data_IF_250373503412
#
_entry.id   IF_250373503412
#
_cell.length_a   1.000
_cell.length_b   1.000
_cell.length_c   1.000
_cell.angle_alpha   90.00
_cell.angle_beta   90.00
_cell.angle_gamma   90.00
#
_symmetry.space_group_name_H-M   'P 1'
#
loop_
_entity.id
_entity.type
_entity.pdbx_description
1 polymer ?
#
# COMPACT_ATOMS: atom_id res chain seq x y z
N UNK A 1 47.81 8.50 -18.85
CA UNK A 1 46.76 8.35 -19.50
C UNK A 1 45.97 7.47 -19.56
N UNK A 2 45.41 7.11 -19.00
CA UNK A 2 43.82 8.71 -19.54
C UNK A 2 43.29 8.31 -17.89
N UNK A 3 42.84 9.98 -17.31
CA UNK A 3 42.36 9.31 -15.93
C UNK A 3 40.94 10.23 -16.65
N UNK A 4 39.53 8.71 -16.65
CA UNK A 4 38.50 9.32 -16.55
C UNK A 4 37.87 10.51 -15.41
N UNK A 5 38.02 11.62 -16.08
CA UNK A 5 37.17 12.72 -15.17
C UNK A 5 36.05 12.34 -14.78
N UNK A 6 35.68 11.68 -13.48
CA UNK A 6 33.81 11.95 -12.67
C UNK A 6 33.50 13.09 -12.71
N UNK A 7 33.26 14.05 -14.02
CA UNK A 7 32.26 15.15 -13.94
C UNK A 7 31.15 14.67 -13.94
N UNK A 8 30.60 14.12 -12.62
CA UNK A 8 29.15 14.09 -12.45
C UNK A 8 28.32 15.05 -12.24
N UNK A 9 27.96 15.95 -13.47
CA UNK A 9 27.16 17.53 -13.53
C UNK A 9 25.89 16.81 -12.59
N UNK A 10 26.20 17.97 -11.52
CA UNK A 10 24.52 18.35 -10.99
C UNK A 10 23.64 18.76 -11.83
N UNK A 11 23.14 17.74 -12.94
CA UNK A 11 22.14 17.49 -13.77
C UNK A 11 20.44 17.40 -12.91
N UNK A 12 19.44 18.27 -13.30
CA UNK A 12 18.63 18.10 -12.68
C UNK A 12 17.71 16.83 -13.12
N UNK A 13 18.30 15.47 -12.34
CA UNK A 13 17.48 14.34 -12.47
C UNK A 13 16.55 14.01 -13.26
N UNK A 14 15.89 14.00 -14.74
CA UNK A 14 14.65 13.68 -15.28
C UNK A 14 14.15 12.83 -14.59
N UNK A 15 13.19 12.49 -14.07
CA UNK A 15 12.62 11.71 -13.91
C UNK A 15 12.51 10.08 -14.81
N UNK A 16 12.63 9.26 -14.49
CA UNK A 16 13.18 7.99 -14.96
C UNK A 16 11.34 7.65 -15.23
N UNK A 17 11.39 7.53 -16.34
CA UNK A 17 10.41 7.37 -17.44
C UNK A 17 9.66 6.11 -16.98
N UNK A 18 10.70 4.82 -17.22
CA UNK A 18 10.18 3.62 -16.61
C UNK A 18 9.61 3.50 -15.33
N UNK A 19 10.85 4.29 -13.98
CA UNK A 19 10.38 4.25 -13.01
C UNK A 19 8.63 4.73 -12.45
N UNK A 20 8.77 5.80 -13.09
CA UNK A 20 6.97 6.87 -13.32
C UNK A 20 5.84 5.97 -13.95
N UNK A 21 6.35 5.24 -14.97
CA UNK A 21 5.18 4.37 -15.66
C UNK A 21 5.07 2.98 -14.61
N UNK A 22 6.09 2.60 -14.22
CA UNK A 22 5.87 1.06 -13.13
C UNK A 22 4.98 1.68 -11.68
N UNK A 23 5.30 2.95 -11.17
CA UNK A 23 4.84 3.36 -9.87
C UNK A 23 3.31 3.75 -10.22
N UNK A 24 3.17 4.49 -11.57
CA UNK A 24 1.90 4.55 -11.70
C UNK A 24 0.48 3.32 -12.30
N UNK A 25 1.17 2.64 -12.67
CA UNK A 25 0.92 1.22 -13.09
C UNK A 25 0.46 0.56 -12.00
N UNK A 26 1.42 0.52 -10.83
CA UNK A 26 0.92 -0.29 -9.86
C UNK A 26 0.12 0.19 -8.79
N UNK A 27 -0.45 1.75 -9.16
CA UNK A 27 -0.89 2.28 -8.28
C UNK A 27 -2.78 2.15 -8.92
N UNK A 28 -2.40 2.20 -10.68
CA UNK A 28 -3.56 2.14 -11.13
C UNK A 28 -4.01 0.44 -11.10
N UNK A 29 -3.29 -0.56 -11.04
CA UNK A 29 -3.66 -1.81 -10.57
C UNK A 29 -4.50 -1.85 -9.15
N UNK A 30 -4.09 -1.45 -8.72
CA UNK A 30 -4.25 -1.50 -6.85
C UNK A 30 -5.75 -0.76 -6.94
N UNK A 31 -5.95 0.34 -7.61
CA UNK A 31 -7.19 1.14 -7.68
C UNK A 31 -8.27 0.40 -8.44
N UNK A 32 -7.63 -0.85 -9.17
CA UNK A 32 -8.95 -1.61 -9.85
C UNK A 32 -9.07 -2.63 -8.92
N UNK A 33 -8.57 -2.92 -7.81
CA UNK A 33 -8.99 -3.86 -6.97
C UNK A 33 -10.11 -4.75 -6.64
N UNK A 34 -11.61 -3.57 -6.17
CA UNK A 34 -12.37 -3.52 -5.77
C UNK A 34 -13.07 -3.93 -7.16
N UNK A 35 -13.09 -3.87 -8.27
CA UNK A 35 -13.69 -4.61 -9.67
C UNK A 35 -13.30 -5.99 -9.61
N UNK A 36 -12.52 -6.44 -9.12
CA UNK A 36 -11.59 -7.62 -9.15
C UNK A 36 -11.87 -8.57 -7.88
N UNK A 37 -12.37 -8.34 -7.02
CA UNK A 37 -12.86 -8.36 -5.90
C UNK A 37 -14.31 -8.77 -5.45
N UNK A 38 -15.35 -7.80 -6.47
CA UNK A 38 -16.48 -8.20 -6.44
C UNK A 38 -17.09 -8.96 -7.35
N UNK A 39 -16.08 -9.61 -8.44
CA UNK A 39 -16.08 -10.44 -9.21
C UNK A 39 -16.04 -12.05 -8.53
N UNK A 40 -15.51 -11.98 -7.17
CA UNK A 40 -15.34 -13.55 -6.35
C UNK A 40 -16.69 -14.09 -5.73
N UNK A 41 -17.70 -13.47 -6.07
CA UNK A 41 -18.96 -14.19 -5.84
C UNK A 41 -19.21 -15.75 -6.57
N UNK A 42 -19.40 -16.46 -5.85
CA UNK A 42 -20.06 -16.93 -4.50
C UNK A 42 -19.43 -16.42 -2.99
N UNK A 43 -17.49 -16.56 -3.07
CA UNK A 43 -16.83 -16.94 -2.52
C UNK A 43 -16.96 -15.70 -1.30
N UNK A 44 -16.57 -16.48 -0.21
CA UNK A 44 -16.86 -15.52 1.19
C UNK A 44 -15.47 -14.84 1.31
N UNK A 45 -15.43 -13.57 2.09
CA UNK A 45 -13.77 -12.99 2.30
C UNK A 45 -12.94 -13.45 2.81
N UNK A 46 -12.91 -14.60 3.65
CA UNK A 46 -12.31 -15.37 4.67
C UNK A 46 -11.40 -16.41 3.12
N UNK A 47 -12.54 -17.17 2.21
CA UNK A 47 -11.54 -17.84 1.31
C UNK A 47 -11.07 -16.93 0.23
N UNK A 48 -11.45 -15.82 0.02
CA UNK A 48 -10.63 -15.08 -1.17
C UNK A 48 -9.48 -14.47 -0.59
N UNK A 49 -9.59 -14.66 0.95
CA UNK A 49 -8.36 -13.70 2.05
C UNK A 49 -6.94 -14.62 1.34
N UNK A 50 -7.56 -16.30 1.94
CA UNK A 50 -7.24 -17.36 1.97
C UNK A 50 -6.36 -17.69 0.78
N UNK A 51 -6.99 -17.80 -0.18
CA UNK A 51 -6.65 -18.31 -1.70
C UNK A 51 -5.22 -17.16 -1.86
N UNK A 52 -5.92 -15.58 -2.29
CA UNK A 52 -4.90 -14.34 -2.09
C UNK A 52 -3.84 -15.07 -1.33
N UNK A 53 -3.60 -15.29 0.07
CA UNK A 53 -2.36 -15.54 0.18
C UNK A 53 -1.75 -16.78 -0.14
N UNK A 54 -2.53 -17.66 -0.53
CA UNK A 54 -1.86 -18.77 -0.86
C UNK A 54 -1.09 -18.67 -2.19
N UNK A 55 -1.83 -18.35 -2.96
CA UNK A 55 -1.26 -18.18 -4.16
C UNK A 55 -0.19 -17.28 -4.55
N UNK A 56 -0.49 -15.83 -3.89
CA UNK A 56 0.50 -15.12 -3.56
C UNK A 56 2.11 -15.48 -3.08
N UNK A 57 1.76 -16.19 -2.17
CA UNK A 57 3.08 -17.04 -1.16
C UNK A 57 3.82 -17.70 -2.31
N UNK A 58 3.04 -18.49 -3.29
CA UNK A 58 3.75 -19.41 -4.24
C UNK A 58 4.20 -18.81 -5.30
N UNK A 59 3.46 -18.01 -6.16
CA UNK A 59 4.22 -16.59 -6.96
C UNK A 59 6.01 -16.24 -6.08
N UNK A 60 5.89 -16.01 -5.10
CA UNK A 60 6.70 -15.56 -4.27
C UNK A 60 7.69 -15.99 -4.15
N UNK A 61 7.57 -17.23 -4.04
CA UNK A 61 8.53 -18.44 -3.57
C UNK A 61 9.48 -18.71 -5.26
N UNK A 62 8.65 -18.66 -6.04
CA UNK A 62 9.17 -19.51 -7.37
C UNK A 62 9.92 -18.04 -7.76
N UNK A 63 9.38 -16.60 -7.59
CA UNK A 63 10.51 -15.37 -7.91
C UNK A 63 11.75 -15.01 -7.12
N UNK A 64 11.75 -15.73 -5.98
CA UNK A 64 12.77 -15.25 -5.30
C UNK A 64 13.76 -16.43 -5.36
N UNK A 65 13.52 -17.62 -5.91
CA UNK A 65 14.04 -18.94 -6.17
C UNK A 65 14.56 -18.58 -7.59
N UNK A 66 14.04 -17.94 -8.70
CA UNK A 66 14.48 -17.44 -9.91
C UNK A 66 15.40 -16.22 -9.48
N UNK A 67 15.39 -15.13 -8.46
CA UNK A 67 16.61 -13.84 -8.31
C UNK A 67 17.36 -14.96 -7.50
N UNK A 68 17.48 -15.99 -7.25
CA UNK A 68 18.47 -16.73 -5.86
C UNK A 68 18.42 -16.00 -5.16
N UNK A 69 17.31 -15.52 -4.37
CA UNK A 69 17.39 -14.32 -3.43
C UNK A 69 17.35 -15.10 -1.86
N UNK A 70 17.10 -16.29 -1.92
CA UNK A 70 17.14 -17.33 -0.47
C UNK A 70 18.27 -17.17 0.72
N UNK A 71 19.17 -16.60 0.03
CA UNK A 71 20.42 -16.74 0.96
C UNK A 71 19.84 -15.07 2.10
N UNK A 72 19.16 -14.39 1.90
CA UNK A 72 18.59 -13.28 2.32
C UNK A 72 17.49 -13.49 3.46
N UNK A 73 16.91 -14.90 3.68
CA UNK A 73 16.06 -15.75 4.53
C UNK A 73 17.11 -16.09 5.19
N UNK A 74 18.16 -16.79 5.21
CA UNK A 74 19.10 -17.78 5.88
C UNK A 74 19.47 -17.33 7.00
N UNK A 75 19.63 -17.44 8.07
CA UNK A 75 20.21 -17.05 9.19
C UNK A 75 19.49 -15.79 9.70
N UNK A 76 18.69 -15.44 9.73
CA UNK A 76 17.81 -14.58 10.21
C UNK A 76 17.30 -14.50 11.36
N UNK A 77 17.75 -13.81 12.23
CA UNK A 77 17.35 -13.57 13.61
C UNK A 77 16.04 -13.61 14.30
N UNK A 78 15.81 -14.65 15.26
CA UNK A 78 13.96 -14.56 15.31
C UNK A 78 13.25 -13.40 15.92
N UNK A 79 13.90 -12.53 15.90
CA UNK A 79 13.65 -10.81 16.70
C UNK A 79 13.14 -10.50 14.96
N UNK A 80 13.93 -10.81 13.77
CA UNK A 80 13.47 -10.37 12.73
C UNK A 80 12.58 -11.12 12.14
N UNK A 81 12.28 -12.61 12.34
CA UNK A 81 11.05 -13.01 12.22
C UNK A 81 9.65 -12.57 12.82
N UNK A 82 10.15 -12.49 13.78
CA UNK A 82 9.02 -12.20 14.64
C UNK A 82 8.27 -10.81 14.00
N UNK A 83 9.38 -9.60 13.97
CA UNK A 83 8.43 -8.29 13.12
C UNK A 83 8.10 -8.73 11.94
N UNK A 84 9.15 -9.61 11.02
CA UNK A 84 8.00 -10.11 9.77
C UNK A 84 6.85 -10.63 9.99
N UNK A 85 6.52 -11.43 11.40
CA UNK A 85 5.42 -12.26 10.99
C UNK A 85 3.98 -11.00 11.87
N UNK A 86 4.57 -10.13 12.54
CA UNK A 86 4.23 -9.47 13.01
C UNK A 86 3.26 -8.40 11.80
N UNK A 87 4.18 -7.83 11.08
CA UNK A 87 3.74 -7.07 9.48
C UNK A 87 2.83 -8.13 8.76
N UNK A 88 3.49 -9.00 8.71
CA UNK A 88 2.11 -10.50 8.00
C UNK A 88 0.95 -10.57 8.56
N UNK A 89 0.53 -10.59 9.83
CA UNK A 89 -0.64 -10.65 10.62
C UNK A 89 -1.67 -9.13 9.84
N UNK A 90 -0.48 -7.79 10.19
CA UNK A 90 -0.95 -6.55 10.19
C UNK A 90 -1.38 -6.37 8.71
N UNK A 91 -0.23 -6.42 7.70
CA UNK A 91 -1.32 -6.75 5.97
C UNK A 91 -1.62 -7.67 5.65
N UNK A 92 -2.05 -9.00 6.58
CA UNK A 92 -3.33 -9.62 6.03
C UNK A 92 -4.70 -9.13 6.92
N UNK A 93 -4.59 -8.61 7.99
CA UNK A 93 -6.03 -7.65 8.41
C UNK A 93 -6.47 -6.70 7.95
N UNK A 94 -4.89 -5.83 6.70
CA UNK A 94 -5.22 -4.76 5.59
C UNK A 94 -6.05 -5.17 4.66
N UNK A 95 -5.77 -6.39 4.20
CA UNK A 95 -6.78 -7.05 2.87
C UNK A 95 -7.77 -7.65 3.26
N UNK A 96 -7.78 -8.40 4.54
CA UNK A 96 -8.97 -8.88 5.20
C UNK A 96 -10.45 -7.95 5.04
N UNK A 97 -9.66 -6.63 5.78
CA UNK A 97 -10.22 -5.38 5.72
C UNK A 97 -11.30 -4.81 4.76
N UNK A 98 -10.23 -5.16 3.70
CA UNK A 98 -10.78 -4.44 2.64
C UNK A 98 -11.29 -5.23 1.33
N UNK A 99 -10.97 -6.58 1.33
CA UNK A 99 -12.17 -7.38 0.85
C UNK A 99 -13.48 -7.51 1.68
N UNK A 100 -13.44 -7.50 2.93
CA UNK A 100 -14.53 -7.79 3.29
C UNK A 100 -15.37 -6.25 3.32
N UNK A 101 -14.80 -4.98 2.85
CA UNK A 101 -15.81 -3.92 2.68
C UNK A 101 -15.88 -4.23 0.99
N UNK A 102 -15.67 -4.42 0.02
CA UNK A 102 -15.74 -4.97 -1.36
C UNK A 102 -16.94 -5.67 -1.52
N UNK A 103 -16.82 -6.68 -0.70
CA UNK A 103 -17.98 -8.06 -0.80
C UNK A 103 -19.04 -7.38 0.15
N UNK A 104 -19.02 -6.46 0.97
CA UNK A 104 -20.29 -5.99 1.29
C UNK A 104 -20.56 -4.40 0.63
N UNK A 105 -19.93 -4.33 -0.55
CA UNK A 105 -20.59 -3.01 -1.03
C UNK A 105 -20.31 -1.55 -0.36
N UNK A 106 -19.51 -1.90 0.19
CA UNK A 106 -18.82 -0.30 1.12
C UNK A 106 -17.36 -0.16 1.05
N UNK A 107 -16.88 0.08 -0.48
CA UNK A 107 -15.95 0.74 -1.11
C UNK A 107 -15.23 1.82 -0.93
N UNK A 108 -16.30 2.73 -0.72
CA UNK A 108 -16.52 3.82 0.15
C UNK A 108 -15.55 4.33 1.08
N UNK A 109 -15.89 3.67 1.98
CA UNK A 109 -15.20 2.93 3.45
C UNK A 109 -13.97 2.76 3.07
N UNK A 110 -13.28 1.54 2.66
CA UNK A 110 -11.96 1.39 2.04
C UNK A 110 -11.12 2.22 1.66
N UNK A 111 -11.64 3.38 0.42
CA UNK A 111 -10.94 4.05 0.07
C UNK A 111 -10.84 5.44 0.97
N UNK A 112 -11.72 5.76 1.98
CA UNK A 112 -11.04 6.63 3.38
C UNK A 112 -10.05 6.09 3.62
N UNK A 113 -10.12 4.73 3.77
CA UNK A 113 -9.12 3.99 4.93
C UNK A 113 -8.05 4.65 4.30
N UNK A 114 -7.91 4.09 3.19
CA UNK A 114 -6.42 4.35 1.98
C UNK A 114 -6.18 6.22 2.16
N UNK A 115 -6.80 6.76 1.90
CA UNK A 115 -7.01 8.30 1.59
C UNK A 115 -6.23 8.74 3.07
N UNK A 116 -6.41 8.04 4.40
CA UNK A 116 -5.97 8.47 5.51
C UNK A 116 -4.72 7.72 6.20
N UNK A 117 -4.30 7.08 5.43
CA UNK A 117 -3.29 5.88 5.90
C UNK A 117 -2.05 6.89 6.10
N UNK A 118 -1.69 7.75 4.87
CA UNK A 118 -0.63 8.25 4.90
C UNK A 118 -0.59 9.75 6.04
N UNK A 119 -1.28 9.89 6.36
CA UNK A 119 -1.47 10.54 8.08
C UNK A 119 -1.15 9.98 9.05
N UNK A 120 -1.75 8.65 8.92
CA UNK A 120 -1.40 7.72 10.16
C UNK A 120 -0.20 7.42 10.06
N UNK A 121 0.46 7.06 9.58
CA UNK A 121 1.85 6.80 8.81
C UNK A 121 2.96 8.19 9.64
N UNK A 122 2.42 9.49 9.16
CA UNK A 122 3.13 10.38 10.05
C UNK A 122 3.00 10.56 11.11
N UNK A 123 1.63 10.01 12.07
CA UNK A 123 1.03 10.56 13.07
C UNK A 123 2.27 9.13 14.07
N UNK A 124 2.36 7.69 13.41
CA UNK A 124 3.11 6.69 14.06
C UNK A 124 4.29 7.80 13.95
N UNK A 125 5.46 7.84 12.84
CA UNK A 125 6.66 8.79 12.93
C UNK A 125 6.69 9.76 13.78
N UNK A 126 5.19 9.93 14.64
CA UNK A 126 6.16 11.37 15.55
C UNK A 126 5.68 10.51 16.42
N UNK A 127 5.03 9.70 17.23
CA UNK A 127 4.80 8.82 18.06
C UNK A 127 6.08 7.76 18.54
N UNK A 128 6.36 7.30 17.61
CA UNK A 128 7.24 6.10 17.87
C UNK A 128 8.61 6.13 17.12
N UNK A 129 8.80 7.38 16.10
CA UNK A 129 10.31 7.39 16.06
C UNK A 129 10.44 9.28 16.28
N UNK A 130 9.92 9.60 16.82
CA UNK A 130 10.18 11.03 18.16
C UNK A 130 10.57 12.22 16.88
N UNK A 131 9.24 11.95 15.17
CA UNK A 131 9.95 13.23 14.50
C UNK A 131 9.10 14.39 14.82
N UNK A 132 9.91 15.59 14.32
CA UNK A 132 8.42 16.90 14.95
C UNK A 132 7.46 17.14 13.45
N UNK A 133 6.65 17.54 13.93
CA UNK A 133 5.42 17.68 13.12
C UNK A 133 5.41 19.24 11.93
N UNK A 134 5.31 19.60 10.86
CA UNK A 134 4.99 20.69 10.60
C UNK A 134 4.02 21.44 10.52
N UNK A 135 3.48 22.54 10.97
CA UNK A 135 1.93 22.85 11.18
C UNK A 135 1.00 22.43 10.39
N UNK A 136 1.90 23.02 8.81
CA UNK A 136 0.94 22.30 7.81
C UNK A 136 0.00 20.72 8.12
N UNK A 137 0.80 19.75 8.37
CA UNK A 137 0.63 18.25 8.44
C UNK A 137 -0.19 18.60 9.66
N UNK A 138 -0.32 19.35 10.72
CA UNK A 138 -1.07 18.58 12.18
C UNK A 138 -2.29 19.58 11.84
N UNK A 139 -2.53 21.02 10.57
CA UNK A 139 -3.93 21.20 9.65
C UNK A 139 -4.51 19.81 9.08
N UNK A 140 -3.70 19.34 8.11
CA UNK A 140 -3.74 17.91 7.36
C UNK A 140 -4.68 16.67 8.46
N UNK A 141 -3.54 16.80 9.52
CA UNK A 141 -4.46 15.91 10.18
C UNK A 141 -5.82 15.86 10.97
N UNK A 142 -5.76 17.14 11.40
CA UNK A 142 -7.12 17.86 11.91
C UNK A 142 -8.19 17.71 10.93
N UNK A 143 -7.94 18.11 9.76
CA UNK A 143 -8.84 18.10 8.69
C UNK A 143 -9.63 16.54 8.16
N UNK A 144 -8.28 15.57 8.48
CA UNK A 144 -9.04 14.32 8.15
C UNK A 144 -9.87 13.57 9.25
N UNK A 145 -9.74 14.22 10.57
CA UNK A 145 -9.82 13.59 11.29
C UNK A 145 -12.17 14.42 11.63
N UNK A 146 -11.66 15.43 11.66
CA UNK A 146 -13.07 16.30 10.83
C UNK A 146 -13.95 15.55 9.63
N UNK A 147 -12.94 14.99 8.75
CA UNK A 147 -13.98 14.35 7.91
C UNK A 147 -14.44 13.13 7.90
N UNK A 148 -13.55 11.88 8.52
CA UNK A 148 -13.69 10.49 9.46
C UNK A 148 -15.72 11.10 10.47
N UNK A 149 -14.85 11.92 11.03
CA UNK A 149 -16.06 12.24 11.96
C UNK A 149 -17.21 12.46 11.31
N UNK A 150 -17.58 13.94 10.31
CA UNK A 150 -18.52 14.01 9.51
C UNK A 150 -19.07 12.65 9.42
N UNK A 151 -18.24 11.61 8.16
CA UNK A 151 -18.94 10.56 7.71
C UNK A 151 -19.17 9.30 8.57
N UNK A 152 -18.66 9.68 9.84
CA UNK A 152 -19.15 8.40 10.63
C UNK A 152 -20.44 9.15 11.53
N UNK A 153 -21.24 10.02 11.67
CA UNK A 153 -22.46 10.88 12.08
C UNK A 153 -23.34 10.57 11.09
N UNK A 154 -22.69 10.98 9.81
CA UNK A 154 -23.88 10.70 8.46
C UNK A 154 -24.47 8.85 8.25
N UNK A 155 -23.31 8.26 8.61
CA UNK A 155 -23.57 6.84 8.40
C UNK A 155 -24.34 6.28 9.86
N UNK A 156 -24.29 6.79 10.77
CA UNK A 156 -24.65 6.23 12.14
C UNK A 156 -23.79 5.33 12.54
N UNK A 157 -22.65 5.23 11.96
CA UNK A 157 -21.48 4.35 12.64
C UNK A 157 -20.16 4.58 12.48
N UNK A 158 -19.15 4.55 12.89
CA UNK A 158 -17.67 4.47 12.84
C UNK A 158 -17.33 4.06 11.51
N UNK A 159 -16.67 4.68 10.87
CA UNK A 159 -15.69 3.35 9.43
C UNK A 159 -14.89 2.74 10.15
N UNK A 160 -15.10 1.81 11.06
CA UNK A 160 -13.98 0.87 11.96
C UNK A 160 -13.10 0.48 11.05
N UNK A 161 -13.77 -0.57 9.77
CA UNK A 161 -12.91 -1.25 8.82
C UNK A 161 -11.67 -0.52 8.55
N UNK A 162 -12.64 0.68 7.60
CA UNK A 162 -11.79 2.20 7.20
C UNK A 162 -10.61 2.26 7.92
N UNK A 163 -10.96 2.56 9.27
CA UNK A 163 -9.68 3.07 10.12
C UNK A 163 -8.65 1.83 10.39
N UNK A 164 -9.32 0.59 10.31
CA UNK A 164 -8.93 -0.70 10.79
C UNK A 164 -7.45 -0.54 9.82
N UNK A 165 -8.06 -0.72 8.27
CA UNK A 165 -6.76 -0.80 7.08
C UNK A 165 -6.16 0.58 7.03
N UNK A 166 -6.66 2.00 7.37
CA UNK A 166 -5.20 3.36 7.72
C UNK A 166 -3.99 2.33 8.84
N UNK A 167 -4.78 2.26 9.87
CA UNK A 167 -3.59 1.97 11.25
C UNK A 167 -2.88 0.76 10.90
N UNK A 168 -3.50 -0.64 10.31
CA UNK A 168 -2.46 -1.53 10.25
C UNK A 168 -1.58 -1.61 8.42
N UNK A 169 -2.47 -0.37 7.89
CA UNK A 169 -1.18 -0.01 6.98
C UNK A 169 0.45 0.95 7.56
N UNK A 170 -0.54 1.90 8.66
CA UNK A 170 0.97 2.69 8.83
C UNK A 170 1.98 1.77 9.56
N UNK A 171 1.31 0.67 10.53
CA UNK A 171 1.57 -0.31 11.53
C UNK A 171 3.22 -0.97 10.64
N UNK A 172 2.55 -1.49 9.65
CA UNK A 172 3.20 -2.45 8.71
C UNK A 172 4.39 -1.91 8.06
N UNK A 173 4.14 -0.35 7.55
CA UNK A 173 4.86 0.11 7.12
C UNK A 173 6.01 0.68 7.90
N UNK A 174 6.09 1.15 9.06
CA UNK A 174 6.58 0.90 10.17
C UNK A 174 7.93 0.11 10.51
N UNK A 175 6.97 -1.15 11.07
CA UNK A 175 7.75 -2.31 10.96
C UNK A 175 8.80 -2.89 9.74
N UNK A 176 8.14 -2.87 8.31
CA UNK A 176 9.21 -3.01 7.50
C UNK A 176 9.96 -2.19 7.12
N UNK A 177 10.14 -1.11 7.73
CA UNK A 177 11.70 0.12 7.56
C UNK A 177 12.35 -0.67 8.57
N UNK A 178 12.12 -1.35 9.31
CA UNK A 178 13.31 -2.02 10.73
C UNK A 178 13.75 -3.47 9.67
N UNK A 179 13.00 -4.20 8.81
CA UNK A 179 13.46 -5.33 8.71
C UNK A 179 14.38 -5.37 7.87
N UNK A 180 15.59 -5.71 7.96
CA UNK A 180 16.72 -5.43 7.17
C UNK A 180 17.02 -6.50 5.66
N UNK A 181 15.63 -6.59 4.85
CA UNK A 181 15.90 -8.02 3.67
C UNK A 181 15.12 -7.01 2.91
N UNK A 182 15.56 -7.13 1.61
CA UNK A 182 14.80 -6.51 0.45
C UNK A 182 13.21 -7.04 0.25
N UNK A 183 12.69 -5.66 -0.49
CA UNK A 183 11.21 -5.99 -0.31
C UNK A 183 10.72 -7.62 -1.08
N UNK A 184 11.60 -8.27 -1.93
CA UNK A 184 11.33 -9.22 -2.55
C UNK A 184 11.58 -10.83 -1.46
N UNK A 185 12.62 -10.38 -0.66
CA UNK A 185 12.44 -11.27 0.39
C UNK A 185 11.80 -11.17 1.32
N UNK A 186 11.61 -9.79 2.20
CA UNK A 186 10.37 -9.84 3.16
C UNK A 186 9.56 -9.98 2.82
N UNK A 187 8.54 -9.89 1.32
CA UNK A 187 6.97 -10.29 0.85
C UNK A 187 7.07 -11.58 0.73
N UNK A 188 8.29 -12.63 -0.09
CA UNK A 188 8.31 -13.99 0.18
C UNK A 188 8.50 -14.34 2.24
N UNK A 189 9.42 -13.62 2.87
CA UNK A 189 8.96 -14.14 4.39
C UNK A 189 7.82 -14.35 5.06
N UNK A 190 6.80 -13.04 4.44
CA UNK A 190 5.67 -13.34 5.03
C UNK A 190 5.22 -13.95 4.47
N UNK A 191 5.18 -14.87 3.20
CA UNK A 191 4.38 -16.02 2.71
C UNK A 191 4.80 -16.84 3.18
N UNK A 192 6.27 -17.28 3.67
CA UNK A 192 6.31 -18.39 5.00
C UNK A 192 5.86 -18.47 6.06
N UNK A 193 5.57 -17.29 6.42
CA UNK A 193 4.69 -17.09 8.21
C UNK A 193 3.42 -17.74 7.54
N UNK A 194 2.34 -16.87 6.52
CA UNK A 194 1.24 -16.79 6.32
C UNK A 194 1.03 -17.72 5.22
N UNK A 195 1.52 -18.89 4.87
CA UNK A 195 1.41 -19.78 3.90
C UNK A 195 0.77 -20.75 4.34
N UNK A 196 1.26 -21.66 5.29
CA UNK A 196 0.27 -22.50 6.27
C UNK A 196 -0.71 -21.71 6.88
N UNK A 197 -0.97 -20.85 7.21
CA UNK A 197 -1.98 -20.39 7.85
C UNK A 197 -3.16 -20.05 6.59
N UNK A 198 -2.87 -19.62 5.38
CA UNK A 198 -3.96 -19.62 4.55
C UNK A 198 -4.28 -21.06 3.86
N UNK A 199 -3.22 -22.07 4.12
CA UNK A 199 -3.49 -23.25 3.31
C UNK A 199 -4.64 -23.55 4.15
N UNK A 200 -3.88 -23.98 5.51
CA UNK A 200 -5.18 -24.53 6.80
C UNK A 200 -6.62 -24.10 6.61
N UNK A 201 -6.51 -22.36 6.31
CA UNK A 201 -8.12 -22.40 6.42
C UNK A 201 -8.25 -22.61 5.24
N UNK A 202 -7.60 -22.65 4.11
CA UNK A 202 -8.43 -22.76 2.57
C UNK A 202 -8.78 -24.20 2.99
N UNK A 203 -7.86 -25.26 2.98
CA UNK A 203 -8.46 -26.85 3.83
C UNK A 203 -9.02 -26.95 4.77
N UNK A 204 -9.88 -25.77 5.99
CA UNK A 204 -10.64 -26.03 6.43
C UNK A 204 -12.20 -25.69 6.02
N UNK A 205 -12.38 -24.04 5.07
CA UNK A 205 -13.34 -23.81 4.60
C UNK A 205 -13.93 -24.71 3.57
N UNK A 206 -12.92 -25.64 3.09
CA UNK A 206 -13.56 -26.64 1.66
C UNK A 206 -13.79 -28.05 2.50
N UNK A 207 -13.44 -28.11 3.87
CA UNK A 207 -13.65 -29.79 4.53
C UNK A 207 -15.18 -29.28 5.18
N UNK A 208 -15.39 -28.12 5.78
CA UNK A 208 -16.50 -27.81 5.93
C UNK A 208 -17.96 -27.68 4.66
N UNK A 209 -17.68 -27.80 3.60
CA UNK A 209 -18.94 -27.90 2.78
C UNK A 209 -18.92 -26.43 2.25
N UNK A 210 -18.57 -25.19 2.60
CA UNK A 210 -18.76 -23.59 2.19
C UNK A 210 -17.49 -23.44 1.65
N UNK A 211 -16.66 -24.02 1.04
CA UNK A 211 -15.65 -23.68 -0.35
C UNK A 211 -15.60 -23.72 -1.83
N UNK A 212 -15.55 -22.77 -1.92
CA UNK A 212 -16.15 -22.39 -3.56
C UNK A 212 -14.59 -22.91 -4.55
N UNK A 213 -13.51 -23.06 -3.92
CA UNK A 213 -12.86 -23.42 -4.92
C UNK A 213 -13.03 -25.17 -6.01
N UNK A 214 -12.86 -25.09 -7.12
CA UNK A 214 -13.42 -25.54 -7.58
C UNK A 214 -14.92 -25.75 -8.03
N UNK A 215 -15.73 -24.57 -7.94
CA UNK A 215 -17.12 -24.52 -8.10
C UNK A 215 -16.98 -23.91 -9.84
N UNK A 216 -16.20 -23.67 -10.28
CA UNK A 216 -16.49 -23.88 -12.31
C UNK A 216 -14.52 -23.58 -12.37
N UNK A 217 -14.47 -23.77 -13.26
CA UNK A 217 -13.11 -23.45 -14.36
C UNK A 217 -13.23 -21.90 -13.84
N UNK A 218 -13.89 -20.89 -14.19
CA UNK A 218 -14.08 -19.38 -14.40
C UNK A 218 -13.08 -19.10 -12.77
N UNK A 219 -14.53 -19.41 -11.64
CA UNK A 219 -14.06 -18.80 -10.82
C UNK A 219 -12.91 -19.47 -9.97
N UNK A 220 -12.86 -20.79 -10.35
CA UNK A 220 -11.33 -21.39 -9.68
C UNK A 220 -9.98 -20.46 -10.28
N UNK A 221 -9.86 -19.90 -11.75
CA UNK A 221 -8.93 -19.03 -12.27
C UNK A 221 -8.78 -17.81 -12.13
N UNK A 222 -10.00 -17.08 -11.45
CA UNK A 222 -10.37 -15.88 -10.62
C UNK A 222 -9.05 -15.54 -9.16
N UNK A 223 -9.46 -17.17 -9.01
CA UNK A 223 -8.67 -17.18 -7.28
C UNK A 223 -7.75 -17.73 -7.39
N UNK A 224 -6.70 -18.61 -8.49
CA UNK A 224 -5.30 -18.32 -8.94
C UNK A 224 -5.11 -17.29 -9.16
N UNK A 225 -5.89 -16.65 -10.22
CA UNK A 225 -5.13 -14.88 -10.36
C UNK A 225 -5.58 -13.90 -9.30
N UNK A 226 -5.58 -14.17 -8.17
CA UNK A 226 -6.10 -13.39 -7.28
C UNK A 226 -4.69 -13.30 -6.67
N UNK A 227 -3.37 -14.03 -6.39
CA UNK A 227 -2.11 -14.31 -6.55
C UNK A 227 -1.53 -13.13 -7.21
N UNK A 228 -1.58 -13.56 -8.25
CA UNK A 228 -1.06 -12.44 -9.78
C UNK A 228 -0.75 -11.52 -9.58
N UNK A 229 -2.60 -11.08 -9.33
CA UNK A 229 -2.99 -9.47 -9.30
C UNK A 229 -2.76 -8.81 -7.88
N UNK A 230 -2.03 -9.50 -7.03
CA UNK A 230 -1.60 -8.94 -6.00
C UNK A 230 0.14 -8.85 -6.41
N UNK A 231 0.34 -9.90 -6.75
CA UNK A 231 2.29 -9.12 -7.21
C UNK A 231 2.40 -8.63 -7.88
N UNK A 232 1.81 -8.19 -9.05
CA UNK A 232 2.55 -7.53 -9.93
C UNK A 232 2.04 -5.88 -9.56
N UNK A 233 1.40 -5.66 -8.99
CA UNK A 233 1.52 -4.59 -8.72
C UNK A 233 2.50 -4.13 -7.43
N UNK A 234 2.96 -4.85 -6.59
CA UNK A 234 3.97 -4.92 -5.85
C UNK A 234 5.38 -4.94 -6.18
N UNK A 235 5.54 -5.92 -7.70
CA UNK A 235 6.62 -5.58 -8.35
C UNK A 235 6.44 -4.30 -9.06
N UNK A 236 5.99 -4.01 -9.80
CA UNK A 236 6.10 -2.50 -10.20
C UNK A 236 6.00 -1.75 -9.21
N UNK A 237 5.79 -1.49 -8.00
CA UNK A 237 5.57 -0.12 -7.31
C UNK A 237 6.94 -0.35 -6.68
N UNK A 238 7.64 -2.06 -6.21
CA UNK A 238 9.23 -1.97 -6.14
C UNK A 238 10.26 -1.51 -7.29
N UNK A 239 10.06 -1.57 -8.50
CA UNK A 239 10.88 -1.06 -9.46
C UNK A 239 10.44 0.53 -9.18
N UNK A 240 9.37 1.27 -9.30
CA UNK A 240 8.75 2.52 -9.26
C UNK A 240 9.89 3.14 -8.60
N UNK A 241 9.92 2.82 -7.01
CA UNK A 241 10.08 3.10 -5.80
C UNK A 241 11.52 3.46 -5.80
N UNK A 242 12.16 2.17 -6.41
CA UNK A 242 13.92 2.38 -6.53
C UNK A 242 14.33 3.78 -7.77
N UNK A 243 13.49 3.83 -8.23
CA UNK A 243 13.80 4.68 -9.82
C UNK A 243 13.37 6.04 -9.61
N UNK A 244 12.21 5.97 -9.04
CA UNK A 244 11.74 8.19 -8.75
C UNK A 244 12.01 8.28 -7.41
N UNK A 245 11.75 9.55 -7.27
CA UNK A 245 11.95 10.62 -5.91
C UNK A 245 10.77 9.88 -5.44
N UNK A 246 11.13 9.78 -3.81
CA UNK A 246 9.80 9.54 -2.81
C UNK A 246 9.00 9.84 -2.97
N UNK A 247 8.81 11.45 -3.17
CA UNK A 247 7.79 12.44 -3.26
C UNK A 247 6.57 12.33 -4.67
N UNK A 248 7.63 11.67 -5.86
CA UNK A 248 6.63 11.23 -6.67
C UNK A 248 6.00 9.89 -6.27
N UNK A 249 6.45 8.97 -5.65
CA UNK A 249 6.34 7.72 -5.51
C UNK A 249 5.23 7.93 -4.22
N UNK A 250 4.92 8.74 -3.59
CA UNK A 250 3.78 9.21 -2.83
C UNK A 250 2.63 9.90 -3.30
N UNK A 251 3.10 10.68 -4.32
CA UNK A 251 1.90 11.43 -4.92
C UNK A 251 1.27 10.19 -5.56
N UNK A 252 1.70 9.10 -6.47
CA UNK A 252 1.27 8.35 -7.17
C UNK A 252 0.45 7.14 -6.35
N UNK A 253 0.65 7.26 -4.93
CA UNK A 253 -0.19 6.29 -4.26
C UNK A 253 -1.71 7.00 -3.78
N UNK A 254 -1.60 8.26 -4.93
CA UNK A 254 -3.07 9.04 -4.46
C UNK A 254 -4.00 8.35 -5.31
N UNK A 255 -3.19 7.84 -6.58
CA UNK A 255 -4.18 7.01 -7.99
C UNK A 255 -5.01 6.40 -6.90
N UNK A 256 -4.46 4.85 -6.09
CA UNK A 256 -5.14 4.17 -6.18
C UNK A 256 -6.66 4.49 -4.98
N UNK A 257 -6.57 5.18 -3.84
CA UNK A 257 -7.88 5.38 -3.67
C UNK A 257 -8.35 6.13 -4.12
N UNK A 258 -8.71 7.35 -5.68
CA UNK A 258 -9.26 7.88 -6.08
C UNK A 258 -9.45 7.19 -6.94
N UNK A 259 -9.27 5.57 -7.46
CA UNK A 259 -10.02 4.61 -8.61
C UNK A 259 -10.73 3.99 -7.71
N UNK A 260 -10.35 4.00 -5.94
CA UNK A 260 -11.35 2.89 -5.65
C UNK A 260 -12.07 3.95 -5.33
N UNK A 261 -12.54 4.93 -4.94
CA UNK A 261 -13.69 5.90 -5.02
C UNK A 261 -14.76 5.93 -6.12
N UNK A 262 -13.63 6.28 -7.85
CA UNK A 262 -14.60 6.21 -8.86
C UNK A 262 -15.25 4.97 -8.81
N UNK A 263 -14.48 4.04 -8.65
CA UNK A 263 -15.57 2.74 -8.57
C UNK A 263 -16.76 2.52 -8.15
N UNK A 264 -16.16 2.77 -6.58
CA UNK A 264 -17.76 2.89 -5.76
C UNK A 264 -18.55 3.70 -5.96
N UNK A 265 -18.64 4.71 -6.21
CA UNK A 265 -19.48 6.03 -7.01
C UNK A 265 -20.19 5.43 -8.27
N UNK A 266 -19.27 5.20 -9.37
CA UNK A 266 -19.79 4.92 -10.76
C UNK A 266 -20.03 3.64 -11.26
N UNK A 267 -19.28 2.76 -10.61
CA UNK A 267 -19.61 1.18 -10.92
C UNK A 267 -20.68 0.75 -9.85
N UNK A 268 -20.64 1.10 -8.75
CA UNK A 268 -21.08 0.16 -7.77
C UNK A 268 -22.23 1.03 -7.06
N UNK A 269 -22.22 1.94 -7.69
CA UNK A 269 -23.54 3.23 -7.28
C UNK A 269 -23.50 3.65 -6.00
N UNK A 270 -22.63 3.64 -5.19
CA UNK A 270 -22.75 3.60 -3.91
C UNK A 270 -23.50 4.88 -3.43
N UNK A 271 -24.22 5.02 -2.61
CA UNK A 271 -24.87 6.49 -1.93
C UNK A 271 -23.84 7.48 -2.13
N UNK A 272 -24.53 8.47 -2.30
CA UNK A 272 -23.85 9.46 -1.95
C UNK A 272 -24.52 10.98 -1.34
N UNK A 273 -25.07 11.05 -0.29
CA UNK A 273 -25.79 12.23 0.14
C UNK A 273 -24.31 13.50 0.18
N UNK A 274 -25.02 14.79 0.38
CA UNK A 274 -24.24 15.75 0.53
C UNK A 274 -22.87 15.82 2.07
N UNK A 275 -23.46 15.17 2.98
CA UNK A 275 -22.15 14.69 4.18
C UNK A 275 -21.10 13.97 3.26
N UNK A 276 -21.36 13.15 2.91
CA UNK A 276 -20.11 11.90 2.29
C UNK A 276 -19.25 12.70 1.42
N UNK A 277 -19.87 13.61 0.32
CA UNK A 277 -19.26 14.98 -0.54
C UNK A 277 -18.47 15.51 0.41
N UNK A 278 -18.95 16.09 1.16
CA UNK A 278 -18.56 17.11 2.44
C UNK A 278 -17.22 16.67 2.98
N UNK A 279 -17.58 15.40 3.20
CA UNK A 279 -16.39 14.50 4.16
C UNK A 279 -15.06 14.18 3.33
N UNK A 280 -15.34 13.41 1.87
CA UNK A 280 -14.33 13.02 1.10
C UNK A 280 -13.74 14.41 0.56
N UNK A 281 -14.23 15.76 0.11
CA UNK A 281 -13.97 16.84 0.10
C UNK A 281 -12.74 18.04 1.18
N UNK A 282 -13.22 17.72 2.30
CA UNK A 282 -12.31 18.01 3.43
C UNK A 282 -11.13 16.71 2.90
N UNK A 283 -10.78 15.76 3.02
CA UNK A 283 -9.93 14.51 3.15
C UNK A 283 -9.29 15.16 1.60
N UNK A 284 -9.55 15.19 0.59
CA UNK A 284 -8.87 15.74 -0.76
C UNK A 284 -7.85 16.87 -0.64
N UNK A 285 -8.59 18.24 0.17
CA UNK A 285 -8.11 19.46 0.93
C UNK A 285 -7.52 18.77 2.13
N UNK A 286 -7.41 18.25 2.81
CA UNK A 286 -6.34 17.71 3.80
C UNK A 286 -5.10 17.04 3.16
N UNK A 287 -5.18 16.09 1.88
CA UNK A 287 -4.38 15.59 1.15
C UNK A 287 -3.48 16.57 0.48
N UNK A 288 -4.28 17.63 -0.09
CA UNK A 288 -3.55 18.83 -0.98
C UNK A 288 -2.98 19.79 -0.14
N UNK A 289 -2.94 19.88 1.09
CA UNK A 289 -2.39 20.39 2.27
C UNK A 289 -1.49 19.68 2.41
N UNK A 290 -1.46 18.05 2.92
CA UNK A 290 -0.03 17.48 2.97
C UNK A 290 0.86 17.56 1.84
N UNK A 291 0.69 17.21 0.56
CA UNK A 291 1.14 17.22 -0.57
C UNK A 291 2.02 18.33 -0.98
N UNK A 292 1.54 19.75 -0.80
CA UNK A 292 2.15 20.81 -0.84
C UNK A 292 2.93 20.88 -0.09
N UNK A 293 2.90 20.82 1.06
CA UNK A 293 3.69 20.90 2.37
C UNK A 293 5.10 19.87 1.95
N UNK A 294 4.69 19.01 1.88
CA UNK A 294 5.78 17.83 1.11
C UNK A 294 6.70 18.06 0.20
N UNK A 295 6.23 18.52 -1.19
CA UNK A 295 6.73 19.59 -1.76
C UNK A 295 7.73 20.42 -1.84
N UNK A 296 6.85 21.23 -0.88
CA UNK A 296 8.16 22.76 -0.48
C UNK A 296 8.84 21.86 0.23
N UNK A 297 8.64 21.06 0.63
CA UNK A 297 9.98 20.57 1.96
C UNK A 297 11.50 20.07 1.18
N UNK A 298 10.59 18.86 0.19
CA UNK A 298 11.81 18.70 -0.91
C UNK A 298 12.47 19.98 -2.01
N UNK A 299 12.07 20.75 -2.16
CA UNK A 299 12.20 21.78 -2.84
C UNK A 299 13.64 22.16 -1.83
N UNK A 300 13.01 22.74 -0.65
CA UNK A 300 13.73 23.33 0.30
C UNK A 300 14.81 22.61 0.41
N UNK A 301 14.67 21.39 0.63
CA UNK A 301 16.14 20.85 0.96
C UNK A 301 16.79 20.70 -0.46
N UNK A 302 16.22 20.47 -1.30
CA UNK A 302 17.36 20.49 -2.47
C UNK A 302 17.92 21.85 -2.84
N UNK A 303 17.35 23.00 -2.33
CA UNK A 303 17.93 24.49 -2.72
C UNK A 303 19.13 24.31 -1.56
N UNK A 304 19.11 24.19 -0.19
CA UNK A 304 20.10 24.07 0.31
C UNK A 304 21.09 23.23 -0.58
N UNK A 305 20.84 22.19 -0.09
CA UNK A 305 21.68 21.16 -1.10
C UNK A 305 22.96 21.48 -1.89
N UNK A 306 22.37 22.63 -2.99
CA UNK A 306 22.48 23.25 -3.77
C UNK A 306 23.83 24.24 -3.61
N UNK A 307 22.94 24.76 -2.33
CA UNK A 307 23.99 26.10 -1.73
C UNK A 307 25.16 25.51 -0.94
N UNK A 308 25.17 24.60 -0.95
CA UNK A 308 26.07 23.82 0.26
C UNK A 308 27.55 23.37 -0.55
N UNK A 309 26.66 23.10 -1.70
CA UNK A 309 27.93 22.38 -2.90
C UNK A 309 29.86 23.66 -2.89
N UNK A 310 30.75 23.08 -2.72
CA UNK A 310 31.35 23.86 -2.70
C UNK A 310 31.91 24.60 -3.87
N UNK A 311 31.90 25.68 -4.52
CA UNK A 311 32.23 26.30 -5.70
C UNK A 311 33.61 25.58 -5.88
N UNK A 312 34.15 24.69 -6.84
CA UNK A 312 35.54 24.04 -6.74
C UNK A 312 36.21 25.15 -7.33
N UNK A 313 36.60 25.72 -7.03
CA UNK A 313 38.31 26.83 -7.58
C UNK A 313 39.10 25.93 -8.81
N UNK A 314 38.65 26.14 -9.90
CA UNK A 314 39.41 25.43 -10.27
C UNK A 314 41.13 26.53 -11.02
N UNK A 315 41.93 26.26 -10.34
CA UNK A 315 43.36 26.50 -10.05
C UNK A 315 43.77 26.15 -11.48
#
# INVERSE_FOLDING_TARGET
MEVVSATDSAGTEAVDRTGLAAAAAANTLWGLLPAFWAMMTPAGPLEILAQRILWTSLIMFGVLAAVRGWSQLRGLRPRTWLAIATGAVLITVNWGGFIVLVQLGHVLEAALGYFVSPLVSVLLGVVVLRERLRPAQWVAVGMAAVAVAIVAVDNGRVPWIGLTIAVSFGLYGLIKKTVPVDATAGLTAEGVVLGPVALATAVVIMASGHGTFGHGAGHTSLMVASGLVTVVPMLLYGIGARRVPLTVTGLLMYVNPVLQFLYAVVVAREDMPASRWIGFALVWSALAVFSVDMLRDDHRRRAAARAAEPVATST
#
